data_IF_639550509649
#
_entry.id   IF_639550509649
#
_cell.length_a   1.000
_cell.length_b   1.000
_cell.length_c   1.000
_cell.angle_alpha   90.00
_cell.angle_beta   90.00
_cell.angle_gamma   90.00
#
_symmetry.space_group_name_H-M   'P 1'
#
loop_
_entity.id
_entity.type
_entity.pdbx_description
1 polymer ?
#
# COMPACT_ATOMS: atom_id res chain seq x y z
N UNK A 1 48.15 59.80 -4.84
CA UNK A 1 46.99 59.60 -3.93
C UNK A 1 46.97 58.10 -4.43
N UNK A 2 46.66 57.15 -3.69
CA UNK A 2 46.39 55.54 -4.13
C UNK A 2 45.26 54.59 -3.17
N UNK A 3 44.12 54.72 -3.32
CA UNK A 3 42.91 54.29 -3.00
C UNK A 3 42.79 52.95 -3.00
N UNK A 4 42.65 52.32 -1.97
CA UNK A 4 42.98 50.66 -2.03
C UNK A 4 41.41 49.99 -2.48
N UNK A 5 41.32 49.09 -3.42
CA UNK A 5 40.40 48.27 -3.67
C UNK A 5 40.88 47.02 -3.13
N UNK A 6 39.98 46.80 -1.49
CA UNK A 6 40.02 45.83 -0.76
C UNK A 6 38.56 45.54 0.07
N UNK A 7 37.94 44.70 -1.13
CA UNK A 7 36.27 44.63 -0.35
C UNK A 7 35.65 44.06 -1.09
N UNK A 8 35.51 42.98 -1.69
CA UNK A 8 34.71 41.97 -2.44
C UNK A 8 34.64 40.59 -2.92
N UNK A 9 34.65 40.32 -2.06
CA UNK A 9 34.98 38.47 -2.37
C UNK A 9 34.88 37.34 -0.86
N UNK A 10 34.31 37.71 -0.06
CA UNK A 10 33.60 36.88 1.17
C UNK A 10 32.23 36.40 1.06
N UNK A 11 31.53 36.63 0.18
CA UNK A 11 29.66 36.29 0.17
C UNK A 11 29.62 35.25 -0.61
N UNK A 12 30.05 34.24 -1.17
CA UNK A 12 30.17 33.60 -2.24
C UNK A 12 30.26 32.00 -1.90
N UNK A 13 30.18 31.67 -0.95
CA UNK A 13 30.62 30.22 -0.22
C UNK A 13 29.53 29.97 0.59
N UNK A 14 28.21 30.48 0.64
CA UNK A 14 27.41 30.10 1.73
C UNK A 14 26.00 29.47 1.16
N UNK A 15 26.32 29.49 -0.43
CA UNK A 15 24.93 28.74 -0.90
C UNK A 15 25.14 27.33 -1.48
N UNK A 16 26.01 26.64 -1.30
CA UNK A 16 26.21 25.21 -1.58
C UNK A 16 25.77 23.97 -0.86
N UNK A 17 25.24 24.12 0.52
CA UNK A 17 24.94 23.53 1.33
C UNK A 17 23.26 22.85 2.03
N UNK A 18 22.62 23.30 0.85
CA UNK A 18 21.39 23.09 0.87
C UNK A 18 20.53 22.20 -0.39
N UNK A 19 21.47 21.41 -0.83
CA UNK A 19 20.90 19.87 -2.12
C UNK A 19 20.89 18.93 -1.86
N UNK A 20 21.16 18.21 -0.23
CA UNK A 20 20.39 17.00 -0.07
C UNK A 20 18.90 17.22 1.48
N UNK A 21 18.00 17.62 0.43
CA UNK A 21 16.79 17.87 1.00
C UNK A 21 16.03 16.63 0.39
N UNK A 22 16.14 15.47 1.25
CA UNK A 22 15.23 14.44 1.67
C UNK A 22 13.60 15.78 2.50
N UNK A 23 13.01 15.39 1.25
CA UNK A 23 11.78 16.34 1.88
C UNK A 23 11.48 15.63 2.64
N UNK A 24 10.82 16.38 3.71
CA UNK A 24 9.96 15.65 5.25
C UNK A 24 8.88 15.14 4.31
N UNK A 25 8.18 14.14 4.87
CA UNK A 25 7.03 13.35 4.22
C UNK A 25 5.85 14.12 5.58
N UNK A 26 6.03 14.55 6.12
CA UNK A 26 5.19 14.83 7.32
C UNK A 26 3.96 15.94 6.96
N UNK A 27 3.04 15.53 7.15
CA UNK A 27 2.02 16.32 6.47
C UNK A 27 1.49 15.75 5.21
N UNK A 28 1.79 14.93 4.75
CA UNK A 28 1.46 14.37 3.42
C UNK A 28 0.16 13.28 3.57
N UNK A 29 -0.86 12.91 3.04
CA UNK A 29 -1.94 12.48 3.27
C UNK A 29 -1.77 11.40 2.03
N UNK A 30 -2.22 10.16 2.46
CA UNK A 30 -2.35 8.40 2.21
C UNK A 30 -3.68 8.19 2.34
N UNK A 31 -4.34 7.73 1.21
CA UNK A 31 -5.53 7.49 1.09
C UNK A 31 -5.96 5.78 0.60
N UNK A 32 -6.19 5.30 1.79
CA UNK A 32 -6.02 3.29 1.43
C UNK A 32 -7.51 3.29 1.35
N UNK A 33 -7.83 2.61 0.58
CA UNK A 33 -8.92 2.53 -0.01
C UNK A 33 -9.46 0.12 -0.08
N UNK A 34 -10.45 -0.06 0.49
CA UNK A 34 -10.42 -1.26 0.69
C UNK A 34 -12.12 -2.10 1.19
N UNK A 35 -12.62 -3.28 0.92
CA UNK A 35 -13.38 -3.87 1.42
C UNK A 35 -14.33 -3.94 2.76
N UNK A 36 -13.60 -4.28 3.85
CA UNK A 36 -14.09 -4.19 4.82
C UNK A 36 -14.45 -2.16 5.31
N UNK A 37 -16.21 -2.48 5.74
CA UNK A 37 -16.60 -0.90 5.94
C UNK A 37 -15.99 -0.32 6.66
N UNK A 38 -15.60 1.23 6.80
CA UNK A 38 -14.90 1.73 7.53
C UNK A 38 -15.60 2.01 9.54
N UNK A 39 -17.35 1.64 8.93
CA UNK A 39 -17.83 1.15 10.29
C UNK A 39 -17.85 0.28 11.37
N UNK A 40 -17.10 -1.01 10.38
CA UNK A 40 -16.88 -2.27 10.98
C UNK A 40 -15.55 -2.80 11.96
N UNK A 41 -15.82 -3.53 12.32
CA UNK A 41 -14.82 -4.01 13.51
C UNK A 41 -13.65 -3.98 12.98
N UNK A 42 -13.05 -4.58 11.72
CA UNK A 42 -11.79 -4.70 11.07
C UNK A 42 -11.75 -3.43 10.01
N UNK A 43 -12.75 -2.64 9.65
CA UNK A 43 -11.82 -1.55 9.35
C UNK A 43 -11.84 0.01 10.05
N UNK A 44 -12.18 -0.52 11.38
CA UNK A 44 -11.88 0.40 12.78
C UNK A 44 -10.30 -0.06 13.27
N UNK A 45 -10.21 -1.46 12.74
CA UNK A 45 -9.03 -1.69 13.41
C UNK A 45 -7.81 -1.54 12.34
N UNK A 46 -8.00 -1.62 11.00
CA UNK A 46 -7.04 -1.30 9.63
C UNK A 46 -6.66 0.44 10.14
N UNK A 47 -7.75 1.58 10.62
CA UNK A 47 -7.33 2.36 11.36
C UNK A 47 -7.03 2.47 11.71
N UNK A 48 -6.84 1.78 13.37
CA UNK A 48 -5.63 2.16 14.04
C UNK A 48 -4.14 1.78 13.92
N UNK A 49 -4.29 0.88 12.81
CA UNK A 49 -2.63 0.55 12.46
C UNK A 49 -2.21 1.52 11.46
N UNK A 50 -3.15 2.27 11.13
CA UNK A 50 -2.80 3.62 10.08
C UNK A 50 -2.54 4.60 10.92
N UNK A 51 -3.19 5.07 12.67
CA UNK A 51 -3.00 6.07 13.47
C UNK A 51 -1.48 5.74 13.68
N UNK A 52 -0.89 4.06 14.05
CA UNK A 52 0.23 3.94 14.60
C UNK A 52 1.38 4.45 13.62
N UNK A 53 1.06 4.05 12.24
CA UNK A 53 2.14 4.51 11.28
C UNK A 53 2.08 6.25 11.15
N UNK A 54 1.08 6.81 11.39
CA UNK A 54 0.97 8.12 10.90
C UNK A 54 1.46 8.62 11.97
N UNK A 55 1.40 8.69 13.43
CA UNK A 55 2.14 8.52 14.72
C UNK A 55 3.93 8.91 14.50
N UNK A 56 4.36 7.67 13.90
CA UNK A 56 5.54 7.32 13.33
C UNK A 56 6.28 7.96 12.30
N UNK A 57 5.61 8.47 11.34
CA UNK A 57 6.56 8.75 10.12
C UNK A 57 6.17 10.39 9.85
N UNK A 58 4.70 10.78 10.38
CA UNK A 58 4.49 12.27 10.36
C UNK A 58 3.30 12.16 8.56
N UNK A 59 3.48 10.93 8.50
CA UNK A 59 1.93 10.90 7.46
C UNK A 59 1.20 10.70 7.70
N UNK A 60 -0.29 11.27 7.30
CA UNK A 60 -1.41 11.29 7.51
C UNK A 60 -2.10 10.15 6.55
N UNK A 61 -2.34 8.66 7.42
CA UNK A 61 -2.66 7.81 6.64
C UNK A 61 -4.13 7.72 6.84
N UNK A 62 -5.26 7.34 6.01
CA UNK A 62 -6.56 7.53 6.11
C UNK A 62 -7.21 6.39 5.20
N UNK A 63 -8.01 5.69 6.14
CA UNK A 63 -8.68 4.28 5.80
C UNK A 63 -10.30 4.47 5.51
N UNK A 64 -10.74 4.14 3.73
CA UNK A 64 -12.15 4.25 3.73
C UNK A 64 -12.37 3.06 2.94
N UNK A 65 -13.85 2.74 3.62
CA UNK A 65 -13.54 0.82 3.69
C UNK A 65 -15.87 1.24 3.43
N UNK A 66 -15.83 -0.27 1.91
CA UNK A 66 -16.79 0.41 1.43
C UNK A 66 -17.57 -1.51 1.46
N UNK A 67 -18.63 -1.51 1.26
CA UNK A 67 -19.41 -2.88 1.28
C UNK A 67 -19.28 -3.76 0.07
N UNK A 68 -19.39 -2.54 -1.00
CA UNK A 68 -19.48 -2.42 -2.73
C UNK A 68 -18.22 -1.96 -2.98
N UNK A 69 -17.16 -2.29 -2.31
CA UNK A 69 -15.47 -1.87 -2.86
C UNK A 69 -15.43 -2.36 -4.35
N UNK A 70 -16.01 -4.01 -4.66
CA UNK A 70 -15.66 -4.92 -5.73
C UNK A 70 -16.25 -3.64 -6.93
N UNK A 71 -17.18 -3.02 -6.96
CA UNK A 71 -18.03 -2.44 -8.08
C UNK A 71 -17.25 -1.12 -8.01
N UNK A 72 -17.05 -0.03 -6.96
CA UNK A 72 -16.59 1.27 -7.17
C UNK A 72 -15.02 1.24 -7.06
N UNK A 73 -13.82 0.63 -6.46
CA UNK A 73 -12.79 0.06 -7.23
C UNK A 73 -12.49 0.02 -8.54
N UNK A 74 -13.22 -0.85 -9.55
CA UNK A 74 -13.32 -0.54 -10.86
C UNK A 74 -13.93 1.19 -11.59
N UNK A 75 -14.51 1.46 -10.75
CA UNK A 75 -15.20 2.56 -11.19
C UNK A 75 -13.82 3.75 -11.04
N UNK A 76 -13.33 3.65 -9.69
CA UNK A 76 -12.16 4.22 -9.56
C UNK A 76 -10.84 4.12 -10.67
N UNK A 77 -10.42 2.71 -10.47
CA UNK A 77 -9.40 2.46 -11.68
C UNK A 77 -9.95 2.83 -13.11
N UNK A 78 -11.40 2.70 -14.05
CA UNK A 78 -11.43 2.99 -15.00
C UNK A 78 -11.63 4.88 -15.17
N UNK A 79 -11.72 5.39 -13.96
CA UNK A 79 -11.99 7.23 -14.62
C UNK A 79 -10.55 7.59 -14.17
N UNK A 80 -9.56 6.85 -13.40
CA UNK A 80 -8.07 7.36 -12.96
C UNK A 80 -7.90 7.99 -12.00
N UNK A 81 -9.44 8.86 -10.88
CA UNK A 81 -9.70 8.69 -9.74
C UNK A 81 -9.10 7.69 -8.56
N UNK A 82 -8.22 7.30 -8.59
CA UNK A 82 -7.34 6.50 -7.56
C UNK A 82 -6.83 6.42 -6.25
N UNK A 83 -7.35 5.47 -5.15
CA UNK A 83 -6.74 5.97 -3.89
C UNK A 83 -5.05 5.54 -4.21
N UNK A 84 -4.24 6.42 -2.80
CA UNK A 84 -2.80 5.60 -2.86
C UNK A 84 -2.07 4.43 -3.00
N UNK A 85 -3.76 3.74 -1.81
CA UNK A 85 -3.08 2.08 -1.09
C UNK A 85 -4.47 1.33 -1.86
N UNK A 86 -4.81 -0.01 -2.61
CA UNK A 86 -5.28 0.01 -2.60
C UNK A 86 -5.76 -1.80 -1.69
N UNK A 87 -6.42 -1.94 -0.45
CA UNK A 87 -6.66 -2.93 0.40
C UNK A 87 -7.50 -4.00 -0.11
N UNK A 88 -7.13 -4.76 -1.01
CA UNK A 88 -8.11 -5.93 -1.92
C UNK A 88 -8.00 -7.37 -0.97
N UNK A 89 -9.29 -7.56 -0.78
CA UNK A 89 -9.61 -8.52 -0.40
C UNK A 89 -9.01 -10.04 -0.99
N UNK A 90 -9.37 -9.95 -2.56
CA UNK A 90 -9.21 -11.38 -3.45
C UNK A 90 -7.63 -10.86 -4.65
N UNK A 91 -6.67 -11.69 -4.03
CA UNK A 91 -5.75 -11.43 -5.17
C UNK A 91 -5.75 -11.57 -6.60
N UNK A 92 -6.68 -12.05 -7.03
CA UNK A 92 -7.28 -12.10 -8.12
C UNK A 92 -7.45 -10.98 -8.84
N UNK A 93 -8.06 -10.00 -7.93
CA UNK A 93 -8.33 -8.17 -8.42
C UNK A 93 -6.46 -7.68 -8.69
N UNK A 94 -5.78 -8.00 -7.75
CA UNK A 94 -4.23 -7.04 -7.99
C UNK A 94 -3.69 -7.68 -9.07
N UNK A 95 -4.10 -9.13 -9.74
CA UNK A 95 -3.23 -9.47 -11.07
C UNK A 95 -4.21 -9.04 -11.84
N UNK A 96 -5.39 -8.74 -11.86
CA UNK A 96 -5.93 -8.03 -12.96
C UNK A 96 -5.50 -6.89 -13.13
N UNK A 97 -5.74 -5.90 -12.07
CA UNK A 97 -5.04 -4.59 -12.60
C UNK A 97 -3.34 -4.62 -12.22
N UNK A 98 -2.70 -5.17 -11.98
CA UNK A 98 -1.53 -5.39 -12.45
C UNK A 98 -1.04 -5.71 -13.93
N UNK A 99 -2.01 -6.77 -14.81
CA UNK A 99 -1.92 -6.97 -16.25
C UNK A 99 -2.57 -5.66 -17.01
N UNK A 100 -3.51 -5.00 -16.42
CA UNK A 100 -3.40 -3.56 -17.56
C UNK A 100 -2.99 -2.60 -16.75
N UNK A 101 -1.89 -2.70 -16.20
CA UNK A 101 -0.66 -1.49 -15.97
C UNK A 101 -1.41 -0.77 -15.20
N UNK A 102 -2.20 -0.49 -14.16
CA UNK A 102 -3.28 0.56 -13.35
C UNK A 102 -2.15 0.17 -12.02
N UNK A 103 -1.19 -0.72 -11.53
CA UNK A 103 -0.63 -0.52 -10.42
C UNK A 103 1.14 -0.51 -10.37
N UNK A 104 1.96 -0.13 -9.49
CA UNK A 104 3.00 0.19 -9.50
C UNK A 104 3.89 -1.17 -9.21
N UNK A 105 4.72 -1.62 -9.70
CA UNK A 105 5.21 -2.70 -9.05
C UNK A 105 6.21 -1.97 -7.65
N UNK A 106 6.09 -2.93 -6.87
CA UNK A 106 6.89 -2.88 -5.52
C UNK A 106 8.15 -2.31 -4.96
N UNK A 107 8.88 -2.63 -6.34
CA UNK A 107 10.07 -2.48 -6.12
C UNK A 107 10.57 -1.25 -6.64
N UNK A 108 9.58 -0.40 -7.70
CA UNK A 108 9.66 0.64 -8.01
C UNK A 108 9.37 2.13 -6.86
N UNK A 109 8.84 1.49 -5.96
CA UNK A 109 8.41 2.11 -4.77
C UNK A 109 9.72 1.94 -3.67
N UNK A 110 10.46 1.28 -4.28
CA UNK A 110 11.96 1.19 -3.16
C UNK A 110 11.35 0.15 -2.10
N UNK A 111 10.64 -0.37 -1.79
CA UNK A 111 10.61 -1.91 -1.47
C UNK A 111 11.54 -2.65 -1.55
N UNK A 112 12.44 -3.60 -0.58
CA UNK A 112 13.09 -4.87 -0.66
C UNK A 112 12.55 -5.95 -1.19
N UNK A 113 12.22 -6.08 -2.37
CA UNK A 113 11.75 -7.42 -2.81
C UNK A 113 12.52 -8.99 -2.45
N UNK A 114 13.72 -8.84 -2.13
CA UNK A 114 14.39 -9.93 -1.36
C UNK A 114 13.82 -10.29 -0.12
N UNK A 115 13.78 -9.17 1.32
CA UNK A 115 13.42 -9.16 2.58
C UNK A 115 11.87 -9.54 2.74
N UNK A 116 11.51 -8.77 1.57
CA UNK A 116 10.18 -9.20 1.40
C UNK A 116 9.80 -11.09 1.14
N UNK A 117 10.12 -11.46 -0.02
CA UNK A 117 10.07 -12.82 -0.49
C UNK A 117 10.34 -13.47 0.54
N UNK A 118 11.59 -13.37 1.01
CA UNK A 118 11.82 -14.04 2.60
C UNK A 118 11.62 -13.85 3.79
N UNK A 119 10.40 -12.78 3.89
CA UNK A 119 9.36 -13.34 4.63
C UNK A 119 8.15 -13.95 4.96
N UNK A 120 7.64 -14.09 3.73
CA UNK A 120 6.38 -14.82 3.60
C UNK A 120 6.50 -16.25 2.56
N UNK A 121 5.81 -17.09 2.93
CA UNK A 121 5.89 -17.98 1.79
C UNK A 121 6.09 -17.95 0.43
N UNK A 122 6.64 -18.51 -0.43
CA UNK A 122 6.61 -18.83 -2.14
C UNK A 122 5.01 -18.34 -2.40
N UNK A 123 3.91 -19.20 -1.86
CA UNK A 123 2.59 -19.45 -2.24
C UNK A 123 2.22 -17.98 -2.01
N UNK A 124 2.00 -17.22 -1.02
CA UNK A 124 1.37 -15.85 -0.53
C UNK A 124 2.69 -14.85 -1.56
N UNK A 125 3.51 -14.79 -2.01
CA UNK A 125 4.06 -14.07 -2.48
C UNK A 125 3.47 -14.39 -3.48
N UNK A 126 3.20 -15.53 -4.78
CA UNK A 126 2.69 -15.64 -5.80
C UNK A 126 1.52 -15.13 -6.14
N UNK A 127 0.83 -14.92 -5.63
CA UNK A 127 -0.76 -14.20 -5.27
C UNK A 127 -1.02 -12.95 -5.70
N UNK A 128 0.61 -11.77 -5.36
CA UNK A 128 0.32 -10.69 -5.51
C UNK A 128 1.45 -10.31 -6.98
N UNK A 129 2.02 -11.32 -7.25
CA UNK A 129 3.08 -11.32 -8.34
C UNK A 129 2.68 -11.72 -9.69
N UNK A 130 2.96 -10.86 -10.96
CA UNK A 130 2.36 -11.08 -12.17
C UNK A 130 3.95 -10.97 -13.09
N UNK A 131 3.93 -12.22 -14.15
CA UNK A 131 5.21 -12.41 -14.75
C UNK A 131 6.51 -11.68 -14.20
N UNK A 132 6.64 -12.34 -13.06
CA UNK A 132 7.90 -12.63 -11.80
C UNK A 132 7.87 -10.93 -11.15
N UNK A 133 7.12 -10.24 -11.20
CA UNK A 133 7.08 -8.73 -10.68
C UNK A 133 5.98 -8.69 -9.74
N UNK A 134 6.58 -8.43 -8.55
CA UNK A 134 5.51 -8.22 -7.30
C UNK A 134 4.84 -6.76 -7.14
N UNK A 135 3.34 -7.05 -7.32
CA UNK A 135 2.42 -5.51 -7.01
C UNK A 135 1.88 -5.92 -6.14
N UNK A 136 1.53 -6.69 -5.05
CA UNK A 136 0.93 -6.22 -4.23
C UNK A 136 1.18 -7.55 -2.81
N UNK A 137 1.84 -7.09 -1.61
CA UNK A 137 1.93 -7.88 -0.35
C UNK A 137 0.14 -8.40 0.00
N UNK A 138 0.83 -9.73 0.82
CA UNK A 138 0.07 -10.60 1.86
C UNK A 138 -0.19 -9.92 3.04
N UNK A 139 -1.58 -9.36 3.68
CA UNK A 139 -1.42 -8.69 4.83
C UNK A 139 -2.22 -9.48 6.01
N UNK A 140 -3.14 -10.52 5.48
CA UNK A 140 -3.63 -11.48 5.94
C UNK A 140 -4.26 -12.82 5.28
N UNK A 141 -4.28 -13.76 5.49
CA UNK A 141 -4.67 -14.53 5.07
C UNK A 141 -6.28 -15.42 5.93
N UNK A 142 -7.35 -15.57 4.91
CA UNK A 142 -8.06 -16.10 5.20
C UNK A 142 -9.18 -17.44 4.79
N UNK A 143 -9.59 -18.19 5.50
CA UNK A 143 -9.83 -19.52 4.95
C UNK A 143 -11.15 -19.16 4.56
N UNK A 144 -11.62 -19.82 2.79
CA UNK A 144 -12.39 -19.11 2.56
C UNK A 144 -13.05 -20.45 1.76
N UNK A 145 -14.05 -20.71 1.51
CA UNK A 145 -14.82 -22.13 0.64
C UNK A 145 -14.72 -22.99 1.41
N UNK A 146 -15.09 -23.16 2.87
CA UNK A 146 -15.03 -24.07 3.60
C UNK A 146 -16.30 -24.94 3.89
N UNK A 147 -16.42 -25.83 3.26
CA UNK A 147 -17.74 -26.87 3.73
C UNK A 147 -18.06 -27.46 4.95
N UNK A 148 -18.92 -26.72 5.98
CA UNK A 148 -19.16 -27.51 7.01
C UNK A 148 -20.27 -28.00 7.00
N UNK A 149 -20.58 -29.74 7.59
CA UNK A 149 -21.49 -30.68 7.60
C UNK A 149 -21.88 -31.27 8.87
N UNK A 150 -21.69 -31.81 9.33
CA UNK A 150 -22.69 -32.75 10.37
C UNK A 150 -22.35 -34.14 9.83
N UNK A 151 -21.43 -34.80 10.64
CA UNK A 151 -20.57 -36.34 9.85
C UNK A 151 -21.87 -37.76 10.54
N UNK A 152 -22.48 -37.10 11.49
CA UNK A 152 -23.88 -38.11 11.93
C UNK A 152 -25.04 -37.67 10.47
N UNK A 153 -25.14 -36.84 10.17
CA UNK A 153 -26.57 -36.43 8.90
C UNK A 153 -25.92 -37.06 8.02
N UNK A 154 -24.79 -36.81 7.31
CA UNK A 154 -24.52 -37.48 6.37
C UNK A 154 -24.27 -38.65 6.03
N UNK A 155 -23.69 -39.59 7.30
CA UNK A 155 -23.99 -41.43 7.16
C UNK A 155 -25.01 -41.42 7.07
N UNK A 156 -26.22 -40.75 7.75
CA UNK A 156 -27.26 -41.31 7.95
C UNK A 156 -28.18 -41.20 6.38
N UNK A 157 -27.74 -40.19 5.37
CA UNK A 157 -27.89 -40.38 3.73
C UNK A 157 -27.22 -40.88 3.56
N UNK A 158 -26.00 -41.45 3.63
CA UNK A 158 -25.26 -42.51 3.00
C UNK A 158 -24.46 -41.48 2.24
N UNK A 159 -23.65 -40.77 2.47
CA UNK A 159 -23.07 -39.72 1.63
C UNK A 159 -21.04 -40.01 2.90
#
# INVERSE_FOLDING_TARGET
>A
MRKSIFGLSLLALALIAAACGGGSLEGEEVLVFGAPSTESGDGKAIQEVLNDFSEETGIIATYVGSENFESEIQVQLSSGDVPDVIYWPQPGGVVDAAERGLLTPLEDLGIDIDAYKAAYSPYLVSLGTVDGVVYGGANAVNLKSIVWYQPAEFEKRGY
#
